data_IF_937597100132
#
_entry.id   IF_937597100132
#
_cell.length_a   1.000
_cell.length_b   1.000
_cell.length_c   1.000
_cell.angle_alpha   90.00
_cell.angle_beta   90.00
_cell.angle_gamma   90.00
#
_symmetry.space_group_name_H-M   'P 1'
#
loop_
_entity.id
_entity.type
_entity.pdbx_description
1 polymer ?
#
# COMPACT_ATOMS: atom_id res chain seq x y z
N UNK A 1 -27.30 99.75 -15.42
CA UNK A 1 -26.12 98.70 -16.34
C UNK A 1 -26.71 97.37 -15.77
N UNK A 2 -28.11 97.49 -16.79
CA UNK A 2 -28.27 96.02 -17.13
C UNK A 2 -27.83 94.60 -17.15
N UNK A 3 -28.28 93.42 -15.85
CA UNK A 3 -27.70 92.46 -15.95
C UNK A 3 -29.22 91.43 -16.65
N UNK A 4 -29.38 91.12 -18.25
CA UNK A 4 -30.34 90.69 -18.14
C UNK A 4 -29.79 89.33 -18.55
N UNK A 5 -30.63 88.52 -17.61
CA UNK A 5 -30.79 87.13 -16.96
C UNK A 5 -31.62 86.53 -18.04
N UNK A 6 -31.17 85.85 -18.70
CA UNK A 6 -31.74 85.09 -20.06
C UNK A 6 -32.17 83.76 -19.42
N UNK A 7 -33.74 83.59 -19.37
CA UNK A 7 -34.22 82.92 -18.83
C UNK A 7 -34.82 81.94 -19.66
N UNK A 8 -33.99 80.90 -19.39
CA UNK A 8 -34.06 79.89 -21.11
C UNK A 8 -35.53 79.33 -20.99
N UNK A 9 -36.29 79.81 -21.80
CA UNK A 9 -37.59 79.12 -21.80
C UNK A 9 -37.85 77.62 -22.01
N UNK A 10 -38.17 77.13 -21.15
CA UNK A 10 -38.23 75.51 -21.05
C UNK A 10 -39.54 75.45 -22.07
N UNK A 11 -39.63 74.71 -23.03
CA UNK A 11 -40.53 74.10 -23.93
C UNK A 11 -40.59 72.91 -23.44
N UNK A 12 -42.02 72.68 -22.90
CA UNK A 12 -42.57 71.33 -22.09
C UNK A 12 -42.71 70.52 -23.13
N UNK A 13 -43.21 70.55 -24.17
CA UNK A 13 -43.70 70.03 -25.33
C UNK A 13 -42.39 69.04 -26.12
N UNK A 14 -41.19 70.39 -26.05
CA UNK A 14 -40.15 69.50 -27.30
C UNK A 14 -39.48 68.39 -25.68
N UNK A 15 -39.44 68.77 -24.76
CA UNK A 15 -39.08 67.95 -23.26
C UNK A 15 -39.64 66.50 -23.68
N UNK A 16 -41.01 66.62 -23.48
CA UNK A 16 -41.84 65.37 -23.37
C UNK A 16 -41.47 64.92 -24.64
N UNK A 17 -41.51 64.78 -26.00
CA UNK A 17 -41.13 64.77 -26.79
C UNK A 17 -39.37 63.72 -27.21
N UNK A 18 -38.55 64.36 -26.41
CA UNK A 18 -37.78 64.17 -26.27
C UNK A 18 -37.79 63.01 -25.53
N UNK A 19 -38.28 62.60 -24.06
CA UNK A 19 -38.22 62.04 -23.22
C UNK A 19 -39.00 61.03 -23.46
N UNK A 20 -40.30 61.09 -24.36
CA UNK A 20 -40.85 59.99 -25.47
C UNK A 20 -39.72 59.04 -26.20
N UNK A 21 -39.08 59.64 -27.12
CA UNK A 21 -38.39 59.08 -28.17
C UNK A 21 -36.68 58.70 -27.26
N UNK A 22 -36.72 59.16 -26.26
CA UNK A 22 -35.57 58.35 -25.47
C UNK A 22 -36.09 57.03 -24.71
N UNK A 23 -37.17 57.03 -24.06
CA UNK A 23 -37.96 56.26 -23.45
C UNK A 23 -38.26 55.08 -24.60
N UNK A 24 -38.94 55.28 -25.87
CA UNK A 24 -38.89 54.19 -26.88
C UNK A 24 -38.07 53.47 -27.26
N UNK A 25 -36.74 54.08 -27.01
CA UNK A 25 -35.45 53.66 -27.80
C UNK A 25 -34.95 52.76 -26.65
N UNK A 26 -34.80 53.03 -25.21
CA UNK A 26 -34.60 52.27 -24.49
C UNK A 26 -35.11 51.24 -23.81
N UNK A 27 -36.55 51.37 -24.67
CA UNK A 27 -37.49 50.48 -24.52
C UNK A 27 -37.37 48.92 -25.21
N UNK A 28 -37.03 49.43 -26.71
CA UNK A 28 -37.11 48.54 -28.29
C UNK A 28 -35.26 47.90 -27.17
N UNK A 29 -34.44 48.45 -26.48
CA UNK A 29 -33.37 48.33 -26.53
C UNK A 29 -33.17 47.11 -25.75
N UNK A 30 -34.41 47.48 -24.48
CA UNK A 30 -34.75 45.95 -23.53
C UNK A 30 -35.26 45.29 -24.30
N UNK A 31 -36.40 45.25 -25.39
CA UNK A 31 -37.06 44.33 -25.79
C UNK A 31 -36.02 43.32 -26.77
N UNK A 32 -34.77 43.75 -27.23
CA UNK A 32 -33.93 43.33 -28.13
C UNK A 32 -33.19 42.63 -26.98
N UNK A 33 -32.82 42.94 -26.13
CA UNK A 33 -31.66 42.42 -25.01
C UNK A 33 -32.51 41.11 -24.49
N UNK A 34 -34.08 41.53 -24.00
CA UNK A 34 -34.64 40.13 -23.52
C UNK A 34 -35.11 39.35 -24.78
N UNK A 35 -35.50 39.67 -25.59
CA UNK A 35 -35.46 38.44 -27.28
C UNK A 35 -34.01 37.58 -27.33
N UNK A 36 -33.14 38.42 -27.29
CA UNK A 36 -31.46 37.58 -27.36
C UNK A 36 -31.53 36.74 -25.98
N UNK A 37 -31.73 37.16 -24.77
CA UNK A 37 -31.80 35.74 -23.84
C UNK A 37 -32.73 34.61 -23.91
N UNK A 38 -33.82 34.77 -24.31
CA UNK A 38 -34.80 34.28 -24.73
C UNK A 38 -34.44 32.86 -25.73
N UNK A 39 -33.80 34.07 -26.91
CA UNK A 39 -33.38 32.78 -27.91
C UNK A 39 -32.16 32.26 -27.51
N UNK A 40 -30.93 32.62 -26.28
CA UNK A 40 -30.14 32.18 -26.14
C UNK A 40 -30.75 30.63 -25.14
N UNK A 41 -32.23 31.37 -24.11
CA UNK A 41 -32.27 30.44 -23.45
C UNK A 41 -33.02 29.25 -24.22
N UNK A 42 -33.58 29.31 -25.02
CA UNK A 42 -34.05 28.62 -25.98
C UNK A 42 -33.61 27.52 -26.60
N UNK A 43 -31.94 27.97 -27.06
CA UNK A 43 -30.93 27.47 -27.71
C UNK A 43 -30.69 26.55 -26.25
N UNK A 44 -30.07 26.68 -25.63
CA UNK A 44 -29.33 26.21 -24.19
C UNK A 44 -30.64 24.63 -23.61
N UNK A 45 -32.06 24.93 -23.75
CA UNK A 45 -32.64 24.16 -22.91
C UNK A 45 -33.71 23.47 -24.18
N UNK A 46 -33.70 23.92 -25.52
CA UNK A 46 -34.33 22.90 -26.59
C UNK A 46 -33.00 22.26 -27.27
N UNK A 47 -32.21 22.94 -27.84
CA UNK A 47 -30.96 22.23 -28.88
C UNK A 47 -30.28 22.05 -28.68
N UNK A 48 -29.34 22.35 -27.04
CA UNK A 48 -28.70 21.94 -26.85
C UNK A 48 -28.60 21.14 -25.12
N UNK A 49 -29.93 20.66 -25.16
CA UNK A 49 -30.55 20.21 -23.48
C UNK A 49 -29.72 18.57 -23.67
N UNK A 50 -29.82 18.14 -24.86
CA UNK A 50 -29.04 16.46 -24.25
C UNK A 50 -27.29 16.25 -24.10
N UNK A 51 -26.82 17.54 -24.94
CA UNK A 51 -25.25 17.70 -24.81
C UNK A 51 -24.95 17.65 -23.32
N UNK A 52 -25.87 19.28 -23.09
CA UNK A 52 -25.81 19.46 -21.25
C UNK A 52 -25.97 18.86 -20.28
N UNK A 53 -26.97 17.62 -20.39
CA UNK A 53 -27.63 16.69 -19.85
C UNK A 53 -26.70 15.53 -19.61
N UNK A 54 -26.14 15.08 -21.30
CA UNK A 54 -24.87 13.98 -21.45
C UNK A 54 -23.93 14.34 -20.22
N UNK A 55 -23.33 16.10 -20.37
CA UNK A 55 -22.55 16.30 -19.43
C UNK A 55 -22.64 16.26 -18.25
N UNK A 56 -23.22 16.54 -17.90
CA UNK A 56 -23.85 16.81 -16.37
C UNK A 56 -23.91 15.48 -16.06
N UNK A 57 -24.47 14.17 -16.29
CA UNK A 57 -24.32 13.03 -16.02
C UNK A 57 -23.31 12.08 -16.43
N UNK A 58 -22.18 12.62 -16.88
CA UNK A 58 -21.04 12.24 -17.44
C UNK A 58 -20.18 12.63 -15.98
N UNK A 59 -20.21 13.71 -15.38
CA UNK A 59 -19.66 14.40 -14.21
C UNK A 59 -20.54 14.15 -13.05
N UNK A 60 -21.36 13.67 -13.01
CA UNK A 60 -22.29 13.06 -11.76
C UNK A 60 -22.07 11.94 -11.50
N UNK A 61 -21.50 10.88 -12.70
CA UNK A 61 -21.25 9.56 -12.40
C UNK A 61 -19.82 9.48 -12.31
N UNK A 62 -19.16 8.52 -11.38
CA UNK A 62 -18.26 8.32 -11.37
C UNK A 62 -17.63 7.11 -11.28
N UNK A 63 -17.10 6.39 -11.53
CA UNK A 63 -16.63 4.55 -11.34
C UNK A 63 -15.29 5.15 -10.49
N UNK A 64 -15.39 4.22 -9.43
CA UNK A 64 -14.66 3.89 -8.04
C UNK A 64 -14.18 2.57 -8.13
N UNK A 65 -12.14 2.14 -7.61
CA UNK A 65 -12.29 0.94 -8.41
C UNK A 65 -12.28 0.23 -6.05
N UNK A 66 -12.82 -0.43 -6.25
CA UNK A 66 -12.49 -1.18 -5.06
C UNK A 66 -11.42 -2.39 -4.87
N UNK A 67 -10.95 -2.43 -3.90
CA UNK A 67 -9.97 -3.03 -3.45
C UNK A 67 -10.32 -4.39 -3.22
N UNK A 68 -9.68 -5.53 -3.89
CA UNK A 68 -9.90 -7.07 -3.25
C UNK A 68 -9.74 -7.44 -2.37
N UNK A 69 -10.23 -8.15 -1.20
CA UNK A 69 -9.83 -8.38 -0.22
C UNK A 69 -8.54 -9.48 -0.97
N UNK A 70 -7.42 -9.71 0.03
CA UNK A 70 -5.85 -10.51 -0.34
C UNK A 70 -6.33 -11.48 0.35
N UNK A 71 -5.70 -12.88 -1.12
CA UNK A 71 -5.56 -14.00 0.11
C UNK A 71 -5.04 -14.85 1.33
N UNK A 72 -5.77 -15.38 1.77
CA UNK A 72 -4.96 -15.80 3.52
C UNK A 72 -4.36 -17.05 3.01
N UNK A 73 -2.82 -16.92 4.09
CA UNK A 73 -1.99 -17.66 3.87
C UNK A 73 -1.92 -18.39 4.75
N UNK A 74 -2.22 -19.84 4.90
CA UNK A 74 -2.33 -21.22 6.29
C UNK A 74 -0.83 -22.17 6.14
N UNK A 75 -1.05 -22.28 7.42
CA UNK A 75 0.23 -23.66 7.53
C UNK A 75 -0.22 -25.12 6.57
N UNK A 76 0.66 -26.24 6.82
CA UNK A 76 -0.31 -27.18 6.25
C UNK A 76 -1.00 -28.03 7.35
N UNK A 77 -1.35 -27.39 8.58
CA UNK A 77 -2.00 -27.71 9.46
C UNK A 77 -3.31 -26.65 9.65
N UNK A 78 -3.31 -25.75 8.71
CA UNK A 78 -4.64 -24.77 8.41
C UNK A 78 -4.38 -24.07 9.75
N UNK A 79 -3.10 -23.51 10.38
CA UNK A 79 -3.07 -22.74 11.08
C UNK A 79 -2.83 -21.33 10.09
N UNK A 80 -3.52 -20.70 10.48
CA UNK A 80 -3.02 -18.43 9.67
C UNK A 80 -1.92 -18.41 9.99
N UNK A 81 -1.30 -17.94 8.98
CA UNK A 81 -0.22 -17.22 9.04
C UNK A 81 -0.21 -15.54 8.32
N UNK A 82 -0.89 -15.85 7.85
CA UNK A 82 -1.43 -14.20 7.22
C UNK A 82 -2.94 -13.94 6.96
N UNK A 83 -3.31 -12.87 7.37
CA UNK A 83 -5.31 -12.90 7.53
C UNK A 83 -5.50 -11.40 6.94
N UNK A 84 -6.06 -11.00 6.85
CA UNK A 84 -7.48 -9.79 6.65
C UNK A 84 -7.79 -9.17 7.54
N UNK A 85 -7.24 -8.16 8.53
CA UNK A 85 -8.52 -7.79 9.36
C UNK A 85 -8.98 -6.49 9.36
N UNK A 86 -10.04 -5.78 9.96
CA UNK A 86 -10.89 -4.61 9.59
C UNK A 86 -9.89 -3.66 11.06
N UNK A 87 -9.21 -2.89 9.98
CA UNK A 87 -8.26 -1.40 10.47
C UNK A 87 -9.21 0.08 10.18
N UNK A 88 -9.32 0.95 11.26
CA UNK A 88 -10.07 2.27 11.28
C UNK A 88 -8.54 2.78 11.31
N UNK A 89 -8.80 4.03 9.81
CA UNK A 89 -7.66 5.16 9.57
C UNK A 89 -8.54 6.26 9.61
N UNK A 90 -7.95 7.17 9.99
CA UNK A 90 -8.32 8.47 9.77
C UNK A 90 -8.19 9.37 8.34
N UNK A 91 -8.92 9.45 7.56
CA UNK A 91 -9.03 10.20 6.49
C UNK A 91 -9.44 11.95 6.58
N UNK A 92 -9.30 12.52 5.58
CA UNK A 92 -9.29 13.96 5.15
C UNK A 92 -9.63 14.30 3.85
N UNK A 93 -11.22 14.61 3.72
CA UNK A 93 -11.91 14.80 2.64
C UNK A 93 -11.04 16.45 1.92
N UNK A 94 -9.95 16.99 1.16
CA UNK A 94 -9.74 18.20 1.50
C UNK A 94 -10.43 19.37 0.83
N UNK A 95 -11.42 18.90 -0.51
CA UNK A 95 -12.07 19.51 -0.84
C UNK A 95 -13.20 20.26 0.22
N UNK A 96 -12.93 19.53 1.22
CA UNK A 96 -14.37 19.91 2.45
C UNK A 96 -13.85 20.69 3.49
N UNK A 97 -12.87 20.87 3.57
CA UNK A 97 -11.73 21.48 4.49
C UNK A 97 -11.27 23.35 3.89
N UNK A 98 -11.85 24.22 4.59
CA UNK A 98 -11.23 25.77 4.09
C UNK A 98 -9.42 25.74 4.56
N UNK A 99 -9.29 24.64 5.30
CA UNK A 99 -7.47 25.29 6.06
C UNK A 99 -7.52 24.04 6.27
N UNK A 100 -6.37 23.11 5.83
CA UNK A 100 -5.79 21.44 5.86
C UNK A 100 -5.22 21.87 7.33
N UNK A 101 -3.90 22.32 7.47
CA UNK A 101 -3.73 22.60 8.36
C UNK A 101 -4.27 22.87 10.01
N UNK A 102 -5.13 23.86 10.10
CA UNK A 102 -6.16 23.95 11.12
C UNK A 102 -7.23 22.75 11.26
N UNK A 103 -7.22 21.87 10.17
CA UNK A 103 -7.88 20.64 10.55
C UNK A 103 -7.16 19.75 10.72
N UNK A 104 -5.91 19.24 10.94
CA UNK A 104 -5.19 18.64 11.37
C UNK A 104 -4.57 18.68 12.58
N UNK A 105 -4.20 20.44 12.90
CA UNK A 105 -4.15 20.91 14.30
C UNK A 105 -5.89 20.46 15.32
N UNK A 106 -7.03 20.40 14.99
CA UNK A 106 -8.05 20.21 15.24
C UNK A 106 -7.91 18.76 15.68
N UNK A 107 -7.35 17.52 14.72
CA UNK A 107 -7.26 16.25 14.98
C UNK A 107 -6.14 16.05 16.38
N UNK A 108 -4.83 16.79 15.84
CA UNK A 108 -3.96 16.51 16.91
C UNK A 108 -4.72 16.74 18.02
N UNK A 109 -5.45 17.60 18.94
CA UNK A 109 -5.94 17.51 20.05
C UNK A 109 -6.84 16.26 20.56
N UNK A 110 -7.07 15.22 19.79
CA UNK A 110 -8.13 13.91 19.83
C UNK A 110 -6.97 12.35 19.84
N UNK A 111 -6.15 12.87 18.97
CA UNK A 111 -5.06 11.85 18.15
C UNK A 111 -3.53 11.99 18.53
N UNK A 112 -2.66 11.49 18.88
CA UNK A 112 -1.34 11.59 18.76
C UNK A 112 -0.64 11.19 17.50
N UNK A 113 -0.29 12.62 16.90
CA UNK A 113 -0.03 12.58 15.09
C UNK A 113 1.74 13.13 15.29
N UNK A 114 2.36 12.32 14.69
CA UNK A 114 4.25 12.84 14.46
C UNK A 114 3.75 13.21 13.71
N UNK A 115 5.04 14.38 13.71
CA UNK A 115 5.36 15.11 12.68
C UNK A 115 5.63 14.38 11.07
N UNK A 116 6.37 13.28 11.24
CA UNK A 116 6.36 12.68 9.82
C UNK A 116 5.08 12.52 9.30
N UNK A 117 4.13 11.64 9.80
CA UNK A 117 2.77 11.50 9.67
C UNK A 117 1.94 12.35 8.82
N UNK A 118 2.50 13.67 9.07
CA UNK A 118 1.69 14.96 8.91
C UNK A 118 2.76 15.24 7.35
N UNK A 119 3.81 14.86 7.21
CA UNK A 119 4.66 15.37 6.39
C UNK A 119 4.32 14.21 5.04
N UNK A 120 4.27 12.80 5.36
CA UNK A 120 3.79 12.08 4.25
C UNK A 120 2.06 12.01 4.57
N UNK A 121 1.45 13.01 4.69
CA UNK A 121 -0.06 13.46 4.44
C UNK A 121 0.25 14.24 3.61
N UNK A 122 0.88 15.23 3.81
CA UNK A 122 1.27 16.16 2.32
C UNK A 122 1.31 15.73 1.26
N UNK A 123 2.57 15.04 1.49
CA UNK A 123 2.64 14.53 0.14
C UNK A 123 1.33 13.45 -0.51
N UNK A 124 0.89 12.99 0.28
CA UNK A 124 0.11 11.97 -0.22
C UNK A 124 -1.28 13.02 -1.08
N UNK A 125 -1.37 14.20 0.04
CA UNK A 125 -2.67 15.11 -0.56
C UNK A 125 -1.98 15.73 -2.11
N UNK A 126 -0.21 15.61 -2.24
CA UNK A 126 0.32 16.67 -3.50
C UNK A 126 -0.10 15.66 -4.54
N UNK A 127 0.08 14.19 -4.25
CA UNK A 127 -0.27 13.07 -5.00
C UNK A 127 -1.99 12.76 -5.26
N UNK A 128 -2.56 13.11 -4.68
CA UNK A 128 -3.83 12.73 -4.70
C UNK A 128 -4.57 13.23 -6.15
N UNK A 129 -5.45 12.71 -6.72
CA UNK A 129 -5.76 12.81 -7.85
C UNK A 129 -7.21 13.08 -8.20
N UNK A 130 -8.21 12.22 -7.30
CA UNK A 130 -9.48 12.46 -7.13
C UNK A 130 -10.20 13.20 -5.81
N UNK A 131 -10.66 13.89 -6.56
CA UNK A 131 -11.70 15.46 -5.68
C UNK A 131 -12.65 14.30 -5.28
N UNK A 132 -12.75 14.44 -3.84
CA UNK A 132 -13.81 13.97 -3.09
C UNK A 132 -13.59 12.64 -2.05
N UNK A 133 -12.46 11.66 -2.59
CA UNK A 133 -11.84 10.39 -1.75
C UNK A 133 -11.35 11.54 -0.74
N UNK A 134 -11.36 10.79 0.56
CA UNK A 134 -10.66 10.73 1.84
C UNK A 134 -9.27 10.57 1.88
N UNK A 135 -8.05 11.34 1.69
CA UNK A 135 -6.71 11.03 2.02
C UNK A 135 -6.41 10.56 3.58
N UNK A 136 -5.75 9.03 3.83
CA UNK A 136 -5.53 8.84 4.88
C UNK A 136 -4.29 9.99 5.42
N UNK A 137 -4.99 10.44 6.96
CA UNK A 137 -3.58 11.07 7.67
C UNK A 137 -2.72 9.97 8.32
N UNK A 138 -3.76 9.17 9.72
CA UNK A 138 -3.64 8.65 10.14
C UNK A 138 -4.44 7.33 10.31
N UNK A 139 -3.08 5.86 10.38
CA UNK A 139 -4.03 4.45 10.54
C UNK A 139 -3.70 3.60 11.20
N UNK A 140 -4.71 2.85 11.68
CA UNK A 140 -4.33 1.99 12.97
C UNK A 140 -4.94 2.71 13.99
N UNK A 141 -6.18 3.36 14.09
CA UNK A 141 -6.83 3.96 15.05
C UNK A 141 -7.66 3.28 16.40
N UNK A 142 -7.19 3.33 17.28
CA UNK A 142 -7.40 2.53 18.55
C UNK A 142 -8.97 3.15 19.04
N UNK A 143 -10.10 1.94 19.06
CA UNK A 143 -11.09 2.12 20.09
C UNK A 143 -11.29 3.14 20.20
N UNK A 144 -10.21 3.93 21.14
CA UNK A 144 -10.45 5.18 22.03
C UNK A 144 -10.30 6.32 21.15
N UNK A 145 -9.04 6.24 20.09
CA UNK A 145 -8.94 7.33 19.29
C UNK A 145 -10.59 7.36 18.46
N UNK A 146 -10.88 6.75 17.93
CA UNK A 146 -12.70 6.45 17.06
C UNK A 146 -13.51 7.16 18.29
N UNK A 147 -13.43 6.34 19.26
CA UNK A 147 -14.34 7.40 20.70
C UNK A 147 -14.26 8.72 20.74
N UNK A 148 -13.16 9.36 20.74
CA UNK A 148 -12.67 10.81 21.03
C UNK A 148 -13.37 11.68 19.70
N UNK A 149 -12.99 10.94 18.74
CA UNK A 149 -12.95 11.47 17.36
C UNK A 149 -14.69 11.77 17.34
N UNK A 150 -15.22 10.73 17.61
CA UNK A 150 -16.78 10.18 17.35
C UNK A 150 -17.98 11.65 18.29
N UNK A 151 -17.16 11.97 19.19
CA UNK A 151 -17.51 13.52 20.35
C UNK A 151 -18.01 14.56 19.24
N UNK A 152 -16.76 14.82 19.09
CA UNK A 152 -16.75 16.22 18.57
C UNK A 152 -17.07 15.94 16.87
N UNK A 153 -17.18 14.75 16.45
CA UNK A 153 -17.29 14.37 14.74
C UNK A 153 -18.44 16.04 14.00
N UNK A 154 -19.62 15.70 14.70
CA UNK A 154 -19.97 17.63 14.10
C UNK A 154 -19.43 18.78 13.86
N UNK A 155 -18.35 19.04 14.27
CA UNK A 155 -17.34 19.84 14.50
C UNK A 155 -15.95 19.97 13.08
N UNK A 156 -16.05 18.63 13.15
CA UNK A 156 -14.72 18.16 12.27
C UNK A 156 -15.69 18.08 10.47
N UNK A 157 -15.42 19.56 9.26
CA UNK A 157 -15.59 19.33 8.41
C UNK A 157 -14.81 18.46 7.71
N UNK A 158 -14.99 17.55 6.76
CA UNK A 158 -14.09 16.72 5.89
C UNK A 158 -13.20 15.49 6.44
N UNK A 159 -13.55 15.68 7.86
CA UNK A 159 -12.86 14.35 8.32
C UNK A 159 -13.46 13.32 8.66
N UNK A 160 -12.75 12.09 8.00
CA UNK A 160 -13.56 10.36 8.02
C UNK A 160 -12.38 9.46 8.50
N UNK A 161 -13.50 8.89 9.66
CA UNK A 161 -13.53 7.50 9.83
C UNK A 161 -13.81 6.55 8.83
N UNK A 162 -12.23 5.74 8.22
CA UNK A 162 -12.60 4.96 7.21
C UNK A 162 -11.96 3.42 7.82
N UNK A 163 -13.15 2.37 7.43
CA UNK A 163 -12.75 1.24 8.01
C UNK A 163 -12.27 0.31 6.36
N UNK A 164 -11.45 -0.02 6.45
CA UNK A 164 -10.73 -1.12 5.45
C UNK A 164 -10.31 -2.85 5.93
N UNK A 165 -9.62 -3.53 5.25
CA UNK A 165 -8.97 -4.42 5.53
C UNK A 165 -7.49 -4.01 5.19
N UNK A 166 -6.72 -4.39 6.53
CA UNK A 166 -5.72 -4.62 5.96
C UNK A 166 -4.75 -6.02 6.91
N UNK A 167 -3.55 -6.40 6.06
CA UNK A 167 -3.13 -8.01 6.27
C UNK A 167 -2.51 -7.68 7.74
N UNK A 168 -2.56 -9.07 8.03
CA UNK A 168 -1.86 -9.16 9.67
C UNK A 168 -0.98 -10.45 10.04
N UNK A 169 -0.34 -10.20 10.56
CA UNK A 169 0.49 -12.07 10.79
C UNK A 169 0.42 -12.56 11.81
N UNK A 170 -0.34 -13.00 12.23
CA UNK A 170 -0.86 -13.77 13.74
C UNK A 170 0.61 -14.64 13.62
N UNK A 171 1.51 -14.89 13.35
CA UNK A 171 2.80 -15.50 13.86
C UNK A 171 4.15 -14.56 13.77
N UNK A 172 3.74 -13.40 13.73
CA UNK A 172 4.43 -11.95 13.65
C UNK A 172 5.90 -12.42 13.04
N UNK A 173 6.99 -12.48 13.97
CA UNK A 173 8.61 -12.47 13.59
C UNK A 173 8.97 -13.86 13.28
N UNK A 174 7.76 -15.04 13.96
CA UNK A 174 8.61 -16.58 13.44
C UNK A 174 8.25 -16.62 12.13
N UNK A 175 7.32 -16.62 10.89
CA UNK A 175 7.34 -17.33 9.76
C UNK A 175 7.81 -16.00 8.74
N UNK A 176 7.94 -14.88 9.00
CA UNK A 176 8.71 -13.75 8.32
C UNK A 176 9.22 -13.72 7.17
N UNK A 177 10.53 -14.36 7.66
CA UNK A 177 11.49 -14.70 6.29
C UNK A 177 10.88 -15.63 5.14
N UNK A 178 9.56 -16.72 5.53
CA UNK A 178 9.00 -17.60 4.78
C UNK A 178 7.86 -16.88 4.04
N UNK A 179 7.24 -16.09 4.74
CA UNK A 179 5.86 -15.90 4.28
C UNK A 179 5.92 -14.32 3.82
N UNK A 180 6.93 -13.84 4.46
CA UNK A 180 7.04 -12.16 4.12
C UNK A 180 6.37 -11.47 4.68
N UNK A 181 6.24 -10.12 3.63
CA UNK A 181 5.52 -9.29 4.71
C UNK A 181 5.14 -8.20 3.21
N UNK A 182 4.18 -7.45 3.44
CA UNK A 182 3.07 -6.51 2.54
C UNK A 182 3.39 -5.19 2.88
N UNK A 183 3.96 -4.49 1.81
CA UNK A 183 4.20 -2.71 2.10
C UNK A 183 3.53 -1.70 1.63
N UNK A 184 3.30 -0.67 1.28
CA UNK A 184 2.81 0.35 0.69
C UNK A 184 3.29 -0.05 -0.57
N UNK A 185 2.78 0.62 -1.99
CA UNK A 185 2.88 0.54 -3.40
C UNK A 185 3.59 1.67 -3.24
N UNK A 186 4.96 1.46 -3.74
CA UNK A 186 5.47 2.64 -4.40
C UNK A 186 5.61 3.05 -5.51
N UNK A 187 5.95 4.47 -6.24
CA UNK A 187 6.33 4.53 -7.61
C UNK A 187 6.71 3.31 -8.77
N UNK A 188 7.74 3.02 -8.05
CA UNK A 188 8.54 1.53 -8.75
C UNK A 188 7.81 0.21 -9.08
N UNK A 189 7.13 -0.07 -7.99
CA UNK A 189 5.84 -0.99 -8.17
C UNK A 189 5.06 -0.72 -9.24
N UNK A 190 4.29 0.56 -9.36
CA UNK A 190 3.43 1.02 -10.55
C UNK A 190 3.93 0.89 -11.67
N UNK A 191 5.22 1.20 -11.98
CA UNK A 191 5.75 0.89 -13.28
C UNK A 191 5.89 -0.65 -13.46
N UNK A 192 5.96 -2.00 -12.78
CA UNK A 192 6.03 -2.95 -13.01
C UNK A 192 4.65 -3.61 -12.80
N UNK A 193 3.42 -3.39 -12.20
CA UNK A 193 2.69 -3.78 -11.76
C UNK A 193 1.48 -3.01 -12.77
N UNK A 194 0.00 -3.67 -13.00
CA UNK A 194 -0.73 -3.63 -13.65
C UNK A 194 -1.24 -2.19 -13.48
N UNK A 195 -1.56 -0.59 -13.27
CA UNK A 195 -2.16 -0.05 -13.05
C UNK A 195 -3.45 0.36 -13.21
N UNK A 196 -4.05 -0.58 -13.28
CA UNK A 196 -5.52 -0.75 -13.62
C UNK A 196 -6.39 -1.72 -12.41
N UNK A 197 -5.21 -2.99 -12.11
CA UNK A 197 -5.56 -3.82 -11.17
C UNK A 197 -5.43 -3.06 -9.80
N UNK A 198 -4.10 -2.26 -9.55
CA UNK A 198 -3.38 -1.94 -8.43
C UNK A 198 -3.82 -0.35 -8.00
N UNK A 199 -4.75 0.14 -8.73
CA UNK A 199 -5.30 1.85 -8.11
C UNK A 199 -5.99 1.82 -6.93
N UNK A 200 -7.00 0.66 -6.71
CA UNK A 200 -7.44 0.72 -5.64
C UNK A 200 -6.49 0.29 -4.38
N UNK A 201 -5.10 -0.30 -4.70
CA UNK A 201 -5.00 -0.99 -3.65
C UNK A 201 -3.65 -0.42 -2.81
N UNK A 202 -3.10 -0.49 -1.85
CA UNK A 202 -2.37 0.26 -0.85
C UNK A 202 -0.78 -0.54 -0.75
N UNK A 203 -1.09 -1.49 -0.60
CA UNK A 203 0.14 -2.78 -0.38
C UNK A 203 -0.09 -3.64 -1.47
N UNK A 204 1.30 -4.31 -1.17
CA UNK A 204 1.96 -4.98 -2.14
C UNK A 204 2.87 -5.79 -2.14
N UNK A 205 2.90 -7.25 -1.80
CA UNK A 205 4.32 -8.08 -1.65
C UNK A 205 5.53 -7.58 -2.10
N UNK A 206 6.31 -7.38 -0.71
CA UNK A 206 7.73 -7.08 -0.98
C UNK A 206 8.77 -8.38 -0.68
N UNK A 207 8.36 -9.05 0.06
CA UNK A 207 9.42 -10.45 -0.01
C UNK A 207 8.50 -11.87 0.25
N UNK A 208 9.09 -12.64 0.61
CA UNK A 208 8.91 -14.45 0.58
C UNK A 208 7.39 -14.54 -0.28
N UNK A 209 6.45 -15.57 0.35
CA UNK A 209 5.58 -16.21 -0.43
C UNK A 209 4.88 -15.33 -0.84
N UNK A 210 4.36 -13.81 0.20
CA UNK A 210 3.69 -12.71 -0.27
C UNK A 210 3.88 -12.06 -1.70
N UNK A 211 5.77 -11.76 -1.71
CA UNK A 211 5.74 -11.20 -3.18
C UNK A 211 6.20 -12.13 -4.12
N UNK A 212 6.04 -13.55 -4.04
CA UNK A 212 6.49 -14.88 -5.03
C UNK A 212 5.21 -14.85 -5.53
N UNK A 213 3.75 -14.83 -4.98
CA UNK A 213 2.45 -14.83 -4.89
C UNK A 213 1.87 -13.85 -5.00
N UNK A 214 2.26 -12.88 -5.70
CA UNK A 214 1.54 -11.40 -5.16
C UNK A 214 0.38 -12.08 -6.37
N UNK A 215 0.19 -12.25 -7.51
CA UNK A 215 -0.45 -12.43 -8.35
C UNK A 215 -1.78 -13.63 -7.85
N UNK A 216 -1.85 -14.35 -7.34
CA UNK A 216 -2.64 -15.44 -6.84
C UNK A 216 -3.46 -14.89 -5.71
N UNK A 217 -2.55 -13.96 -4.44
CA UNK A 217 -2.73 -13.61 -3.22
C UNK A 217 -3.47 -11.87 -3.25
N UNK A 218 -3.73 -11.36 -4.47
CA UNK A 218 -3.75 -9.69 -4.85
C UNK A 218 -5.33 -9.40 -5.10
N UNK A 219 -5.71 -11.00 -5.67
CA UNK A 219 -7.22 -11.01 -6.32
C UNK A 219 -7.69 -9.35 -7.65
N UNK A 220 -8.73 -9.72 -8.18
CA UNK A 220 -9.62 -8.72 -8.78
C UNK A 220 -9.53 -7.62 -8.45
N UNK A 221 -9.31 -6.23 -8.77
CA UNK A 221 -10.72 -5.09 -8.23
C UNK A 221 -12.12 -5.05 -8.98
N UNK A 222 -13.17 -5.07 -7.68
CA UNK A 222 -14.13 -4.44 -8.48
C UNK A 222 -14.47 -3.07 -8.88
N UNK A 223 -15.84 -2.40 -9.18
CA UNK A 223 -16.01 -1.37 -9.52
C UNK A 223 -17.10 -0.81 -8.59
N UNK A 224 -17.50 0.09 -8.46
CA UNK A 224 -18.44 0.70 -7.96
C UNK A 224 -18.94 1.96 -8.99
N UNK A 225 -20.23 2.16 -9.14
CA UNK A 225 -20.54 3.47 -10.57
C UNK A 225 -21.51 4.40 -9.09
N UNK A 226 -20.81 5.46 -8.51
CA UNK A 226 -21.17 5.97 -7.62
C UNK A 226 -21.84 7.76 -8.53
N UNK A 227 -22.95 8.17 -8.00
CA UNK A 227 -23.26 9.44 -8.21
C UNK A 227 -22.73 10.28 -7.07
N UNK A 228 -22.47 11.23 -7.65
CA UNK A 228 -21.75 12.48 -6.70
C UNK A 228 -22.10 13.70 -6.66
N UNK A 229 -22.39 14.88 -6.19
CA UNK A 229 -22.66 16.17 -5.88
C UNK A 229 -22.14 17.21 -6.83
N UNK A 230 -22.01 18.21 -6.74
CA UNK A 230 -20.89 19.69 -7.37
C UNK A 230 -19.75 19.18 -6.63
N UNK A 231 -19.63 18.85 -5.27
CA UNK A 231 -18.20 19.32 -4.52
C UNK A 231 -18.21 17.90 -4.55
N UNK A 232 -18.28 17.08 -5.18
CA UNK A 232 -17.53 15.19 -5.28
C UNK A 232 -18.01 14.49 -4.21
N UNK A 233 -18.96 14.70 -3.35
CA UNK A 233 -19.83 13.85 -2.37
C UNK A 233 -20.21 12.63 -2.83
N UNK A 234 -20.56 11.53 -2.78
CA UNK A 234 -21.08 10.00 -2.53
C UNK A 234 -22.83 10.51 -2.23
N UNK A 235 -23.66 10.71 -3.31
CA UNK A 235 -25.08 10.75 -2.63
C UNK A 235 -25.69 9.36 -3.06
N UNK A 236 -25.23 8.58 -4.04
CA UNK A 236 -25.90 7.35 -4.53
C UNK A 236 -24.69 6.55 -4.70
N UNK A 237 -25.08 4.84 -4.49
CA UNK A 237 -24.43 3.91 -5.40
C UNK A 237 -25.09 3.43 -6.55
N UNK A 238 -24.79 3.38 -7.40
CA UNK A 238 -25.58 3.24 -8.42
C UNK A 238 -25.50 2.10 -8.89
N UNK A 239 -24.41 1.32 -9.06
CA UNK A 239 -24.08 -0.17 -9.37
C UNK A 239 -23.07 -0.70 -9.20
N UNK A 240 -22.76 -2.09 -8.27
CA UNK A 240 -21.60 -2.45 -7.53
C UNK A 240 -20.86 -3.88 -8.18
N UNK A 241 -19.87 -3.61 -9.53
CA UNK A 241 -18.97 -4.70 -9.30
C UNK A 241 -18.34 -5.30 -8.23
N UNK A 242 -18.20 -6.52 -8.02
CA UNK A 242 -17.66 -6.80 -6.34
C UNK A 242 -16.55 -7.47 -6.57
N UNK A 243 -15.41 -6.84 -6.26
CA UNK A 243 -13.89 -7.52 -6.03
C UNK A 243 -13.97 -9.27 -5.82
N UNK A 244 -13.30 -9.60 -6.73
CA UNK A 244 -12.92 -11.30 -6.58
C UNK A 244 -12.22 -11.20 -5.66
N UNK A 245 -11.80 -12.54 -4.56
CA UNK A 245 -10.92 -12.29 -3.49
C UNK A 245 -9.85 -13.36 -3.96
N UNK A 246 -8.86 -12.72 -3.74
CA UNK A 246 -7.85 -13.41 -3.68
C UNK A 246 -7.84 -14.88 -3.28
N UNK A 247 -6.63 -15.62 -4.40
CA UNK A 247 -6.42 -17.20 -3.97
C UNK A 247 -5.88 -17.26 -2.64
N UNK A 248 -6.34 -18.52 -1.20
CA UNK A 248 -5.81 -18.61 -0.47
C UNK A 248 -4.75 -19.74 -0.94
N UNK A 249 -3.91 -19.01 0.13
CA UNK A 249 -2.54 -20.61 -0.47
C UNK A 249 -2.38 -21.17 1.43
N UNK A 250 -1.97 -22.42 0.71
CA UNK A 250 -1.39 -23.40 2.02
C UNK A 250 0.27 -23.69 1.56
N UNK A 251 0.50 -23.46 2.81
CA UNK A 251 2.19 -24.06 2.74
C UNK A 251 2.59 -25.21 3.16
N UNK A 252 3.33 -25.63 2.79
CA UNK A 252 4.13 -27.30 3.52
C UNK A 252 4.64 -26.34 4.97
N UNK A 253 5.21 -25.30 5.54
CA UNK A 253 5.37 -24.92 6.54
C UNK A 253 4.34 -25.70 7.55
N UNK A 254 5.24 -25.96 9.01
CA UNK A 254 4.34 -26.21 10.17
C UNK A 254 4.58 -25.29 11.04
N UNK A 255 3.94 -24.68 11.66
CA UNK A 255 4.20 -23.37 12.44
C UNK A 255 4.50 -23.87 13.86
N UNK A 256 3.70 -25.29 14.13
CA UNK A 256 4.57 -25.54 15.68
C UNK A 256 6.04 -25.95 15.79
N UNK A 257 6.90 -26.34 14.30
CA UNK A 257 8.30 -27.07 13.65
C UNK A 257 8.92 -25.72 13.79
N UNK A 258 8.47 -25.01 12.93
CA UNK A 258 9.11 -23.37 13.27
C UNK A 258 9.06 -22.69 14.04
N UNK A 259 8.33 -22.53 15.36
CA UNK A 259 8.34 -21.86 16.68
C UNK A 259 9.19 -22.71 17.37
N UNK A 260 9.39 -23.78 17.36
CA UNK A 260 10.22 -25.03 17.99
C UNK A 260 11.75 -24.77 17.46
N UNK A 261 11.80 -24.26 16.42
CA UNK A 261 13.25 -24.10 15.55
C UNK A 261 13.46 -22.93 16.00
N UNK A 262 12.52 -21.67 16.12
CA UNK A 262 12.81 -20.36 16.70
C UNK A 262 13.55 -20.47 18.21
N UNK A 263 13.10 -21.32 18.80
CA UNK A 263 13.41 -21.26 20.33
C UNK A 263 14.16 -22.41 20.57
N UNK A 264 14.94 -22.98 20.10
CA UNK A 264 15.95 -23.97 19.73
C UNK A 264 17.30 -23.15 19.45
N UNK A 265 17.08 -22.02 18.32
CA UNK A 265 17.87 -20.75 17.79
C UNK A 265 18.30 -19.97 19.98
N UNK A 266 16.89 -19.73 20.20
CA UNK A 266 17.10 -18.73 21.28
C UNK A 266 17.76 -17.82 21.09
N UNK A 267 18.64 -16.62 21.84
CA UNK A 267 19.62 -15.57 21.42
C UNK A 267 20.21 -15.77 19.77
N UNK A 268 20.75 -16.74 19.93
CA UNK A 268 21.60 -17.11 18.43
C UNK A 268 21.21 -16.40 17.12
N UNK A 269 22.31 -16.17 16.33
CA UNK A 269 21.97 -15.78 14.87
C UNK A 269 22.65 -17.24 14.09
N UNK A 270 21.52 -17.36 13.66
CA UNK A 270 21.64 -18.50 12.36
C UNK A 270 20.08 -18.42 11.78
N UNK A 271 20.26 -20.10 11.10
CA UNK A 271 19.05 -20.50 10.11
C UNK A 271 18.82 -21.81 10.77
N UNK A 272 17.63 -22.00 10.88
CA UNK A 272 17.27 -23.42 10.57
C UNK A 272 16.29 -23.50 9.34
N UNK A 273 16.63 -25.18 8.38
CA UNK A 273 15.66 -25.69 7.57
C UNK A 273 15.38 -26.53 7.81
N UNK A 274 14.06 -27.00 7.47
CA UNK A 274 13.83 -28.62 7.84
C UNK A 274 12.66 -28.97 6.13
N UNK A 275 13.34 -29.66 5.81
CA UNK A 275 12.50 -30.46 4.61
C UNK A 275 12.30 -31.93 4.58
N UNK A 276 11.03 -31.78 4.11
CA UNK A 276 10.63 -33.60 4.03
C UNK A 276 11.22 -34.19 3.24
N UNK A 277 11.68 -35.65 3.11
CA UNK A 277 12.63 -35.55 2.12
C UNK A 277 11.98 -36.50 0.83
N UNK A 278 10.67 -36.72 0.76
CA UNK A 278 10.10 -37.14 0.32
C UNK A 278 9.11 -36.30 -0.66
N UNK A 279 8.65 -35.16 -0.03
CA UNK A 279 8.08 -34.30 -1.32
C UNK A 279 9.01 -33.08 -1.31
N UNK A 280 10.17 -32.73 -0.77
CA UNK A 280 10.62 -31.87 -0.91
C UNK A 280 9.90 -30.39 -0.24
N UNK A 281 8.91 -30.42 0.29
CA UNK A 281 8.44 -29.96 1.13
C UNK A 281 9.08 -28.97 2.20
N UNK A 282 9.22 -27.47 2.45
CA UNK A 282 9.74 -26.86 3.62
C UNK A 282 8.89 -27.09 4.86
N UNK A 283 9.02 -27.78 5.53
CA UNK A 283 8.61 -27.96 7.02
C UNK A 283 8.92 -26.70 8.09
N UNK A 284 9.79 -26.40 7.70
CA UNK A 284 10.66 -25.23 8.35
C UNK A 284 11.49 -24.40 7.82
N UNK A 285 11.86 -23.15 7.71
CA UNK A 285 12.53 -22.04 7.36
C UNK A 285 12.53 -20.96 8.46
N UNK A 286 13.57 -20.83 9.24
CA UNK A 286 13.84 -19.90 10.14
C UNK A 286 15.38 -19.12 9.87
N UNK A 287 14.98 -18.01 9.97
CA UNK A 287 16.57 -17.17 10.26
C UNK A 287 16.22 -15.99 11.09
N UNK A 288 17.04 -15.93 12.27
CA UNK A 288 17.52 -14.97 13.10
C UNK A 288 18.72 -14.03 13.26
N UNK A 289 18.51 -13.12 13.91
CA UNK A 289 17.47 -12.27 14.58
C UNK A 289 16.15 -12.26 13.41
N UNK A 290 14.97 -11.78 13.53
CA UNK A 290 14.06 -11.55 12.39
C UNK A 290 13.44 -10.24 13.05
N UNK A 291 12.03 -10.06 12.72
CA UNK A 291 11.53 -8.76 12.83
C UNK A 291 10.14 -8.93 12.69
N UNK A 292 9.13 -8.30 13.36
CA UNK A 292 7.66 -8.55 12.93
C UNK A 292 7.54 -7.64 12.10
N UNK A 293 6.53 -8.29 10.83
CA UNK A 293 6.07 -7.79 9.54
C UNK A 293 4.89 -6.79 9.78
N UNK A 294 4.20 -7.02 11.25
CA UNK A 294 3.00 -5.98 11.35
C UNK A 294 3.27 -4.50 11.57
N UNK A 295 4.44 -4.63 11.71
CA UNK A 295 4.89 -3.03 11.39
C UNK A 295 5.11 -2.47 10.35
N UNK A 296 5.66 -2.88 9.65
CA UNK A 296 5.91 -2.12 8.05
C UNK A 296 4.06 -1.96 7.69
N UNK A 297 2.95 -2.98 8.18
CA UNK A 297 1.98 -2.79 7.31
C UNK A 297 1.26 -1.63 8.62
N UNK A 298 1.67 -1.70 9.63
CA UNK A 298 1.29 -0.09 10.87
C UNK A 298 1.43 1.02 10.65
N UNK A 299 2.48 1.05 9.48
CA UNK A 299 3.46 2.03 8.95
C UNK A 299 4.82 2.59 9.88
N UNK A 300 5.76 1.97 9.56
CA UNK A 300 6.87 2.60 10.46
C UNK A 300 7.50 3.17 10.04
N UNK A 301 8.29 4.47 11.14
CA UNK A 301 8.58 5.40 10.89
C UNK A 301 10.11 5.43 10.49
N UNK A 302 10.96 5.94 9.71
CA UNK A 302 11.95 5.96 8.95
C UNK A 302 13.01 5.85 9.95
N UNK A 303 12.92 6.24 11.16
CA UNK A 303 13.83 6.00 12.16
C UNK A 303 13.75 4.46 12.48
N UNK A 304 12.80 3.91 12.96
CA UNK A 304 12.35 2.22 13.23
C UNK A 304 13.13 1.60 11.96
N UNK A 305 12.62 1.90 11.14
CA UNK A 305 13.55 1.38 9.53
C UNK A 305 14.56 1.20 9.05
N UNK A 306 15.25 2.65 9.85
CA UNK A 306 16.81 2.72 9.72
C UNK A 306 17.50 1.50 10.51
N UNK A 307 16.67 1.32 11.94
CA UNK A 307 17.17 0.72 13.07
C UNK A 307 17.29 -0.81 12.95
N UNK A 308 15.98 -1.29 11.62
CA UNK A 308 16.31 -2.29 11.37
C UNK A 308 17.38 -2.72 10.20
N UNK A 309 17.55 -1.27 8.90
CA UNK A 309 18.18 -1.94 8.57
C UNK A 309 19.82 -1.63 8.25
N UNK A 310 20.00 -0.74 9.61
CA UNK A 310 21.53 -0.95 9.50
C UNK A 310 21.65 -1.19 10.81
N UNK A 311 21.00 -2.10 11.62
CA UNK A 311 21.74 -3.13 12.13
C UNK A 311 22.85 -4.26 12.45
N UNK A 312 23.67 -4.09 12.46
CA UNK A 312 24.50 -4.98 12.59
C UNK A 312 24.75 -6.45 12.72
N UNK A 313 23.41 -6.39 13.16
CA UNK A 313 22.81 -7.96 13.56
C UNK A 313 21.69 -8.60 12.52
N UNK A 314 21.74 -7.53 11.19
CA UNK A 314 20.80 -7.84 10.04
C UNK A 314 19.16 -8.81 10.32
N UNK A 315 18.49 -8.16 10.96
CA UNK A 315 17.54 -9.11 11.37
C UNK A 315 16.35 -9.06 9.65
N UNK A 316 16.73 -8.36 8.75
CA UNK A 316 15.72 -8.16 7.49
C UNK A 316 16.64 -8.99 6.70
N UNK A 317 17.90 -9.87 6.62
CA UNK A 317 18.29 -10.82 6.08
C UNK A 317 18.00 -12.37 6.35
N UNK A 318 17.32 -13.26 4.88
CA UNK A 318 17.45 -14.05 5.24
C UNK A 318 18.62 -14.43 5.08
N UNK A 319 19.29 -15.84 6.03
CA UNK A 319 20.13 -16.26 6.41
C UNK A 319 19.50 -17.46 5.85
N UNK A 320 18.37 -17.93 5.90
CA UNK A 320 18.16 -19.46 5.39
C UNK A 320 18.26 -19.67 3.95
N UNK A 321 17.96 -18.64 2.78
CA UNK A 321 18.08 -18.60 1.64
C UNK A 321 19.53 -17.32 0.92
N UNK A 322 19.96 -17.09 1.71
CA UNK A 322 20.90 -15.66 1.35
C UNK A 322 22.15 -15.96 1.95
N UNK A 323 21.85 -16.44 3.15
CA UNK A 323 23.30 -16.67 3.75
C UNK A 323 24.26 -17.69 3.38
N UNK A 324 25.65 -17.36 3.28
CA UNK A 324 27.08 -18.48 2.66
C UNK A 324 27.65 -18.26 3.48
N UNK A 325 27.75 -19.97 4.12
CA UNK A 325 28.33 -20.59 5.32
C UNK A 325 29.39 -21.79 4.42
N UNK A 326 30.30 -21.54 5.18
CA UNK A 326 31.38 -22.58 5.27
C UNK A 326 30.96 -23.98 5.63
N UNK A 327 30.71 -25.01 4.09
CA UNK A 327 30.00 -26.19 4.57
C UNK A 327 30.60 -27.21 5.47
N UNK A 328 31.70 -27.47 5.46
CA UNK A 328 32.70 -28.25 6.46
C UNK A 328 32.28 -29.96 6.26
N UNK A 329 32.78 -30.44 6.56
CA UNK A 329 32.21 -32.18 7.05
C UNK A 329 30.71 -32.13 6.41
N UNK A 330 30.27 -31.02 6.61
CA UNK A 330 28.47 -31.53 5.94
C UNK A 330 28.34 -31.64 4.59
N UNK A 331 29.31 -31.29 3.56
CA UNK A 331 29.61 -31.44 2.15
C UNK A 331 29.99 -32.56 1.93
N UNK A 332 30.80 -33.79 2.67
CA UNK A 332 31.57 -34.71 2.35
C UNK A 332 30.77 -35.82 1.34
N UNK A 333 29.18 -35.95 2.03
CA UNK A 333 28.64 -36.61 1.10
C UNK A 333 28.19 -36.35 0.07
N UNK A 334 28.13 -34.79 -0.50
CA UNK A 334 27.96 -34.73 -2.34
C UNK A 334 29.05 -35.07 -2.72
N UNK A 335 30.74 -34.22 -2.20
CA UNK A 335 31.75 -35.05 -2.76
C UNK A 335 31.31 -36.41 -2.80
N UNK A 336 31.31 -37.30 -2.30
CA UNK A 336 31.05 -38.81 -2.39
C UNK A 336 30.26 -38.90 -3.79
N UNK A 337 29.48 -38.44 -3.45
CA UNK A 337 27.69 -38.99 -4.60
C UNK A 337 28.68 -38.39 -5.98
N UNK A 338 29.61 -37.57 -6.02
CA UNK A 338 29.98 -36.63 -7.07
C UNK A 338 31.27 -37.39 -7.48
N UNK A 339 31.95 -37.92 -6.44
CA UNK A 339 32.81 -38.97 -6.79
C UNK A 339 32.75 -40.63 -7.48
N UNK A 340 31.31 -40.65 -6.86
CA UNK A 340 30.42 -42.42 -7.23
C UNK A 340 30.44 -42.06 -8.94
N UNK A 341 29.33 -40.55 -9.20
CA UNK A 341 28.60 -40.21 -10.06
C UNK A 341 29.54 -40.18 -11.53
N UNK A 342 31.09 -39.70 -11.04
CA UNK A 342 32.09 -39.61 -12.01
C UNK A 342 32.84 -40.64 -12.74
N UNK A 343 32.66 -41.66 -11.60
CA UNK A 343 33.42 -43.22 -11.92
C UNK A 343 34.93 -42.99 -11.29
N UNK A 344 35.08 -41.75 -10.49
CA UNK A 344 36.58 -41.75 -9.81
C UNK A 344 36.46 -42.90 -8.39
N UNK A 345 34.98 -43.17 -7.69
CA UNK A 345 34.98 -43.94 -6.98
C UNK A 345 34.00 -45.18 -7.36
N UNK A 346 33.76 -46.04 -6.44
CA UNK A 346 32.85 -46.94 -6.46
C UNK A 346 32.23 -47.01 -4.50
N UNK A 347 31.35 -47.48 -4.49
CA UNK A 347 30.90 -47.68 -2.95
C UNK A 347 31.80 -48.30 -1.94
N UNK A 348 32.52 -49.19 -2.09
CA UNK A 348 33.82 -50.49 -1.66
C UNK A 348 35.23 -49.31 -1.86
N UNK A 349 35.20 -48.62 -2.36
CA UNK A 349 36.24 -48.02 -2.05
C UNK A 349 36.79 -47.36 -1.06
N UNK A 350 37.99 -48.29 -0.69
CA UNK A 350 38.74 -47.67 0.25
C UNK A 350 39.76 -47.01 0.07
N UNK A 351 40.07 -45.60 1.39
CA UNK A 351 41.00 -44.66 0.86
C UNK A 351 42.06 -44.62 3.07
N UNK A 352 43.08 -44.97 2.26
CA UNK A 352 43.89 -44.63 3.75
C UNK A 352 44.47 -43.45 3.86
N UNK A 353 43.70 -43.06 5.40
CA UNK A 353 43.52 -41.56 5.53
C UNK A 353 44.90 -41.92 6.55
N UNK A 354 46.15 -40.87 6.61
CA UNK A 354 47.59 -40.70 6.95
C UNK A 354 46.88 -39.26 7.83
N UNK A 355 46.47 -39.07 7.70
CA UNK A 355 45.49 -37.54 8.73
C UNK A 355 46.11 -36.05 7.98
N UNK A 356 47.09 -36.80 6.67
CA UNK A 356 47.29 -35.57 5.95
C UNK A 356 47.26 -35.65 4.31
N UNK A 357 46.93 -34.37 3.77
CA UNK A 357 46.96 -34.64 2.40
C UNK A 357 47.72 -34.19 1.42
N UNK A 358 48.40 -34.36 0.41
CA UNK A 358 48.98 -33.09 -0.65
C UNK A 358 48.79 -33.60 -2.02
N UNK A 359 48.16 -32.32 -2.75
CA UNK A 359 47.82 -32.30 -3.83
C UNK A 359 49.46 -32.54 -5.38
N UNK A 360 49.09 -33.19 -6.09
CA UNK A 360 50.10 -33.78 -6.71
C UNK A 360 50.33 -32.46 -7.27
N UNK A 361 51.94 -32.16 -7.20
CA UNK A 361 52.76 -30.57 -7.75
C UNK A 361 52.09 -29.55 -6.73
N UNK A 362 51.56 -29.53 -6.03
CA UNK A 362 51.13 -28.96 -4.89
C UNK A 362 52.32 -28.62 -3.17
N UNK A 363 52.59 -27.07 -2.83
CA UNK A 363 53.43 -27.28 -1.59
C UNK A 363 52.63 -27.23 -0.35
N UNK A 364 51.06 -27.12 -0.49
CA UNK A 364 50.77 -27.24 0.63
C UNK A 364 50.04 -27.99 0.89
N UNK A 365 50.06 -28.77 2.11
CA UNK A 365 50.03 -29.70 2.93
C UNK A 365 48.63 -29.61 3.83
N UNK A 366 47.11 -30.49 3.35
CA UNK A 366 45.54 -29.89 3.80
C UNK A 366 46.39 -31.00 5.50
N UNK A 367 45.88 -30.94 6.52
CA UNK A 367 45.85 -31.76 7.45
C UNK A 367 44.30 -32.02 7.87
N UNK A 368 44.23 -33.07 8.74
CA UNK A 368 42.78 -33.27 9.39
C UNK A 368 42.69 -32.87 10.65
N UNK A 369 41.48 -32.33 11.22
CA UNK A 369 41.21 -31.38 12.51
C UNK A 369 42.07 -32.24 13.34
N UNK A 370 41.77 -33.83 13.74
CA UNK A 370 42.18 -34.45 15.20
C UNK A 370 44.26 -34.80 14.65
N UNK A 371 45.06 -33.70 13.74
CA UNK A 371 45.97 -33.91 13.55
C UNK A 371 46.97 -33.49 14.62
N UNK A 372 46.14 -32.32 15.51
CA UNK A 372 47.01 -32.11 16.47
C UNK A 372 46.32 -32.29 18.04
N UNK A 373 45.42 -33.54 18.15
CA UNK A 373 45.32 -34.17 19.21
C UNK A 373 45.86 -35.36 19.46
N UNK A 374 45.89 -36.04 18.27
CA UNK A 374 46.41 -37.54 18.55
C UNK A 374 48.19 -37.63 17.64
N UNK A 375 48.84 -38.05 18.13
CA UNK A 375 50.32 -38.23 17.12
C UNK A 375 50.01 -39.11 16.15
N UNK A 376 48.68 -40.32 16.47
CA UNK A 376 48.46 -41.31 15.84
C UNK A 376 47.91 -41.06 14.26
N UNK A 377 47.84 -39.41 13.79
CA UNK A 377 48.25 -39.68 12.35
C UNK A 377 46.52 -39.85 11.68
N UNK A 378 45.57 -39.60 12.59
CA UNK A 378 44.22 -39.40 11.94
C UNK A 378 43.45 -41.00 11.86
N UNK A 379 42.40 -40.77 12.18
CA UNK A 379 41.61 -42.49 11.98
C UNK A 379 40.66 -42.10 11.03
#
# INVERSE_FOLDING_TARGET
MDLAVALAIKDPNRERTLIARRAIGFFVVMVVCVGVLVARFVQLQVYDHESYQYRSDKNRIQVQPLAPPRGLIFDRNGVLLADNRPSSALGIVVERVDDLDAAIEQVSGFIDLSAQQIEQFHERVKRSRRPGDPVVLADNLSAADIAALAVDRHRMQGIEVITRLQRYYPQADIAVHAVGSVRRVTESDLRRLDPAEYRATQFVGKRGVEADYESELHGRPGFQQVETDAHGRVTRIIDIDPPLVGQNLNLYLDAQLQQAAVDALGSRRGAVVALDPKTGGVLALVSKPSYDPNQFVAGMSDSEFRALSESVYLPLFNRATNGQYAPGSTFKPVVGLAGIASGAMQWDTQIDDRGSFRLAGGEREYRDWSWTVDDSGGQ
#
